data_IF_829530684655
#
_entry.id   IF_829530684655
#
_cell.length_a   1.000
_cell.length_b   1.000
_cell.length_c   1.000
_cell.angle_alpha   90.00
_cell.angle_beta   90.00
_cell.angle_gamma   90.00
#
_symmetry.space_group_name_H-M   'P 1'
#
loop_
_entity.id
_entity.type
_entity.pdbx_description
1 polymer ?
#
# COMPACT_ATOMS: atom_id res chain seq x y z
N UNK A 1 39.08 -12.37 -52.25
CA UNK A 1 38.34 -13.10 -51.78
C UNK A 1 38.14 -12.46 -50.18
N UNK A 2 39.37 -12.95 -49.72
CA UNK A 2 39.38 -12.68 -48.57
C UNK A 2 39.19 -10.90 -47.54
N UNK A 3 39.65 -10.37 -48.66
CA UNK A 3 39.87 -8.79 -48.31
C UNK A 3 38.72 -8.25 -48.56
N UNK A 4 37.73 -8.70 -49.25
CA UNK A 4 35.91 -7.91 -49.68
C UNK A 4 35.17 -8.46 -48.71
N UNK A 5 35.62 -9.89 -47.77
CA UNK A 5 34.90 -10.58 -46.92
C UNK A 5 34.87 -9.76 -45.98
N UNK A 6 35.99 -9.40 -45.50
CA UNK A 6 36.71 -8.44 -44.47
C UNK A 6 35.81 -6.75 -44.26
N UNK A 7 35.72 -6.63 -45.53
CA UNK A 7 35.53 -5.46 -45.73
C UNK A 7 33.83 -5.20 -45.44
N UNK A 8 33.17 -5.75 -46.00
CA UNK A 8 32.08 -6.60 -45.76
C UNK A 8 31.53 -6.55 -44.54
N UNK A 9 31.82 -7.54 -43.80
CA UNK A 9 31.95 -7.90 -42.35
C UNK A 9 31.90 -6.81 -41.19
N UNK A 10 32.97 -5.82 -41.79
CA UNK A 10 33.16 -4.55 -41.33
C UNK A 10 32.34 -3.45 -41.22
N UNK A 11 32.00 -3.67 -42.64
CA UNK A 11 30.57 -2.71 -43.33
C UNK A 11 29.62 -3.16 -42.28
N UNK A 12 29.18 -4.36 -41.96
CA UNK A 12 28.00 -5.12 -41.57
C UNK A 12 28.26 -4.37 -40.14
N UNK A 13 29.64 -4.82 -39.60
CA UNK A 13 29.15 -4.02 -38.09
C UNK A 13 29.43 -2.39 -37.99
N UNK A 14 29.82 -1.72 -38.69
CA UNK A 14 29.88 -0.70 -38.81
C UNK A 14 28.16 -0.61 -38.69
N UNK A 15 27.17 -0.66 -39.31
CA UNK A 15 25.86 -0.65 -39.75
C UNK A 15 25.38 -0.92 -38.67
N UNK A 16 25.81 -2.11 -37.36
CA UNK A 16 24.91 -2.71 -36.74
C UNK A 16 25.68 -1.87 -35.64
N UNK A 17 26.70 -0.87 -35.41
CA UNK A 17 27.05 -0.25 -34.23
C UNK A 17 26.44 1.69 -34.64
N UNK A 18 26.39 1.95 -35.91
CA UNK A 18 25.17 2.37 -35.99
C UNK A 18 23.36 2.01 -36.02
N UNK A 19 23.09 0.95 -35.74
CA UNK A 19 22.09 0.17 -35.26
C UNK A 19 21.79 0.02 -33.65
N UNK A 20 22.81 0.33 -32.58
CA UNK A 20 23.13 0.05 -31.51
C UNK A 20 23.07 0.93 -31.04
N UNK A 21 22.42 2.18 -31.02
CA UNK A 21 21.76 3.52 -30.97
C UNK A 21 20.53 3.42 -29.88
N UNK A 22 19.39 2.23 -30.37
CA UNK A 22 18.00 1.59 -29.34
C UNK A 22 18.57 0.15 -29.39
N UNK A 23 19.19 -0.28 -28.41
CA UNK A 23 19.25 -0.99 -27.31
C UNK A 23 17.67 -1.11 -26.78
N UNK A 24 17.03 -1.44 -26.95
CA UNK A 24 15.66 -1.67 -25.70
C UNK A 24 16.22 -2.15 -24.66
N UNK A 25 15.84 -1.47 -23.60
CA UNK A 25 15.93 -1.68 -22.29
C UNK A 25 14.48 -2.45 -21.58
N UNK A 26 14.22 -3.50 -21.81
CA UNK A 26 13.36 -3.81 -20.93
C UNK A 26 13.03 -3.44 -19.28
N UNK A 27 11.49 -2.40 -19.38
CA UNK A 27 11.04 -2.15 -18.37
C UNK A 27 10.69 -3.10 -17.21
N UNK A 28 10.13 -2.74 -16.32
CA UNK A 28 9.66 -3.73 -14.96
C UNK A 28 8.46 -3.30 -14.56
N UNK A 29 7.16 -3.43 -14.37
CA UNK A 29 5.82 -3.45 -13.95
C UNK A 29 5.75 -4.22 -12.51
N UNK A 30 5.47 -3.51 -11.51
CA UNK A 30 4.62 -4.41 -10.04
C UNK A 30 2.93 -3.70 -10.24
N UNK A 31 2.24 -4.88 -11.17
CA UNK A 31 1.12 -4.82 -10.85
C UNK A 31 0.20 -5.60 -9.27
N UNK A 32 -0.69 -4.71 -9.33
CA UNK A 32 -1.56 -5.29 -8.12
C UNK A 32 -3.20 -4.20 -8.54
N UNK A 33 -4.07 -5.27 -7.31
CA UNK A 33 -5.25 -4.72 -7.37
C UNK A 33 -5.68 -4.33 -6.53
N UNK A 34 -6.97 -3.06 -6.35
CA UNK A 34 -7.46 -2.50 -5.10
C UNK A 34 -9.16 -2.74 -5.26
N UNK A 35 -9.43 -3.33 -4.54
CA UNK A 35 -10.69 -4.06 -4.57
C UNK A 35 -11.20 -5.78 -4.53
N UNK A 36 -12.41 -6.20 -4.89
CA UNK A 36 -12.36 -7.65 -4.89
C UNK A 36 -11.78 -7.89 -6.11
N UNK A 37 -10.57 -8.82 -5.81
CA UNK A 37 -9.78 -9.37 -6.98
C UNK A 37 -10.30 -10.90 -6.23
N UNK A 38 -10.08 -11.84 -7.46
CA UNK A 38 -10.42 -13.31 -7.69
C UNK A 38 -8.93 -13.95 -7.50
N UNK A 39 -9.40 -15.35 -7.26
CA UNK A 39 -8.31 -16.04 -6.43
C UNK A 39 -6.36 -15.94 -7.57
N UNK A 40 -7.21 -16.07 -8.43
CA UNK A 40 -6.31 -15.79 -9.61
C UNK A 40 -6.19 -14.71 -10.67
N UNK A 41 -5.66 -13.03 -10.07
CA UNK A 41 -5.90 -12.03 -10.61
C UNK A 41 -5.03 -12.14 -12.08
N UNK A 42 -5.49 -11.93 -13.51
CA UNK A 42 -5.30 -11.55 -14.85
C UNK A 42 -3.76 -10.49 -14.63
N UNK A 43 -3.85 -9.80 -13.48
CA UNK A 43 -2.59 -9.11 -12.84
C UNK A 43 -1.34 -9.51 -12.98
N UNK A 44 -1.32 -10.89 -12.33
CA UNK A 44 -0.49 -11.52 -12.03
C UNK A 44 0.25 -12.63 -13.42
N UNK A 45 -0.27 -12.75 -14.23
CA UNK A 45 0.04 -12.98 -15.71
C UNK A 45 0.53 -12.13 -16.17
N UNK A 46 0.56 -10.66 -16.27
CA UNK A 46 1.20 -9.49 -16.39
C UNK A 46 2.98 -9.38 -15.80
N UNK A 47 2.17 -9.49 -14.52
CA UNK A 47 3.82 -9.79 -13.43
C UNK A 47 4.83 -11.00 -13.86
N UNK A 48 4.40 -11.93 -14.67
CA UNK A 48 5.13 -12.94 -14.76
C UNK A 48 5.35 -13.28 -16.47
N UNK A 49 5.11 -11.97 -16.59
CA UNK A 49 5.44 -11.81 -18.45
C UNK A 49 6.17 -10.32 -18.94
N UNK A 50 7.16 -10.64 -18.67
CA UNK A 50 8.47 -9.32 -18.91
C UNK A 50 7.79 -8.49 -20.50
N UNK A 51 7.16 -9.41 -21.49
CA UNK A 51 6.70 -9.30 -22.77
C UNK A 51 5.66 -8.17 -22.52
N UNK A 52 4.50 -8.68 -21.74
CA UNK A 52 2.91 -7.94 -21.29
C UNK A 52 4.09 -6.73 -21.05
N UNK A 53 4.38 -6.58 -19.62
CA UNK A 53 4.70 -5.26 -18.80
C UNK A 53 5.08 -4.29 -20.17
N UNK A 54 6.14 -4.41 -20.80
CA UNK A 54 6.71 -3.97 -21.88
C UNK A 54 6.10 -3.37 -23.01
N UNK A 55 5.01 -4.16 -23.47
CA UNK A 55 3.81 -3.43 -24.31
C UNK A 55 3.05 -2.60 -23.48
N UNK A 56 2.74 -2.87 -22.26
CA UNK A 56 1.94 -1.77 -21.67
C UNK A 56 2.62 -0.68 -21.29
N UNK A 57 3.91 -0.74 -20.64
CA UNK A 57 4.97 0.50 -21.12
C UNK A 57 4.94 1.33 -22.12
N UNK A 58 5.13 0.94 -23.21
CA UNK A 58 5.47 1.65 -24.76
C UNK A 58 4.13 2.53 -24.90
N UNK A 59 2.73 1.10 -24.55
CA UNK A 59 1.38 1.85 -24.85
C UNK A 59 1.06 3.02 -24.35
N UNK A 60 1.70 3.18 -22.99
CA UNK A 60 1.22 3.89 -22.03
C UNK A 60 0.70 5.63 -22.28
N UNK A 61 1.83 6.64 -23.00
CA UNK A 61 1.47 7.85 -23.04
C UNK A 61 1.20 8.05 -24.40
N UNK A 62 1.52 7.47 -25.25
CA UNK A 62 1.35 8.11 -26.55
C UNK A 62 0.26 6.76 -27.47
N UNK A 63 0.07 5.62 -27.22
CA UNK A 63 -0.19 4.49 -27.43
C UNK A 63 0.98 4.41 -29.01
N UNK A 64 0.84 2.83 -29.21
CA UNK A 64 1.76 2.31 -29.91
C UNK A 64 0.91 1.68 -31.23
N UNK A 65 1.81 1.43 -32.27
CA UNK A 65 0.93 0.68 -33.18
C UNK A 65 2.16 -0.81 -33.22
N UNK A 66 1.44 -2.25 -33.47
CA UNK A 66 1.81 -3.42 -34.10
C UNK A 66 3.02 -3.33 -34.34
N UNK A 67 3.42 -2.29 -35.31
CA UNK A 67 4.68 -2.57 -36.21
C UNK A 67 5.85 -1.24 -35.09
N UNK A 68 5.05 -0.60 -34.77
CA UNK A 68 6.29 0.28 -33.64
C UNK A 68 6.37 -0.42 -32.52
N UNK A 69 5.45 -1.60 -32.22
CA UNK A 69 6.35 -2.41 -31.43
C UNK A 69 6.82 -3.48 -31.68
N UNK A 70 7.15 -3.84 -32.71
CA UNK A 70 7.90 -4.23 -33.48
C UNK A 70 9.39 -3.61 -33.13
N UNK A 71 9.35 -2.75 -34.04
CA UNK A 71 10.32 -1.74 -34.06
C UNK A 71 10.98 -1.81 -32.91
N UNK A 72 10.53 -1.63 -31.61
CA UNK A 72 10.94 -1.11 -30.63
C UNK A 72 11.55 -2.52 -29.70
N UNK A 73 10.88 -3.34 -29.96
CA UNK A 73 11.11 -4.93 -28.90
C UNK A 73 11.78 -5.70 -29.63
N UNK A 74 11.92 -5.50 -30.96
CA UNK A 74 12.70 -6.72 -31.72
C UNK A 74 12.03 -8.00 -32.08
N UNK A 75 11.04 -8.00 -31.48
CA UNK A 75 9.73 -8.97 -31.05
C UNK A 75 8.97 -9.16 -32.67
N UNK A 76 8.78 -10.62 -33.43
CA UNK A 76 8.70 -10.47 -34.28
C UNK A 76 6.70 -10.59 -34.15
N UNK A 77 6.33 -9.96 -35.18
CA UNK A 77 4.86 -9.26 -35.26
C UNK A 77 3.83 -10.79 -34.45
N UNK A 78 3.95 -11.92 -34.92
CA UNK A 78 3.18 -12.69 -34.41
C UNK A 78 3.00 -13.29 -33.01
N UNK A 79 3.96 -12.82 -32.47
CA UNK A 79 4.45 -13.28 -30.92
C UNK A 79 3.94 -12.21 -30.26
N UNK A 80 3.35 -10.83 -30.76
CA UNK A 80 3.24 -9.69 -30.51
C UNK A 80 1.30 -9.33 -30.45
N UNK A 81 1.43 -10.44 -31.73
CA UNK A 81 -0.27 -10.18 -32.16
C UNK A 81 -0.79 -11.17 -30.84
N UNK A 82 -0.13 -12.42 -30.33
CA UNK A 82 -0.77 -13.13 -29.30
C UNK A 82 -1.23 -12.14 -27.97
N UNK A 83 -0.13 -11.71 -27.62
CA UNK A 83 0.15 -11.06 -26.10
C UNK A 83 -0.83 -9.69 -26.29
N UNK A 84 -1.08 -8.74 -27.24
CA UNK A 84 -1.96 -7.76 -27.70
C UNK A 84 -3.31 -8.22 -27.83
N UNK A 85 -3.65 -9.80 -27.98
CA UNK A 85 -4.79 -10.04 -28.49
C UNK A 85 -5.52 -10.62 -26.68
N UNK A 86 -4.69 -10.94 -26.11
CA UNK A 86 -5.26 -10.88 -24.70
C UNK A 86 -5.26 -10.08 -23.57
N UNK A 87 -4.04 -9.02 -23.89
CA UNK A 87 -4.01 -7.63 -23.13
C UNK A 87 -5.47 -7.24 -23.66
N UNK A 88 -5.91 -7.05 -24.85
CA UNK A 88 -7.44 -5.88 -25.24
C UNK A 88 -8.05 -6.84 -24.57
N UNK A 89 -8.34 -8.17 -24.95
CA UNK A 89 -9.22 -8.94 -24.11
C UNK A 89 -9.38 -9.33 -23.12
N UNK A 90 -8.83 -8.49 -21.97
CA UNK A 90 -8.55 -8.48 -20.52
C UNK A 90 -8.53 -6.98 -19.76
N UNK A 91 -8.98 -6.13 -20.72
CA UNK A 91 -8.84 -5.13 -20.98
C UNK A 91 -7.61 -4.03 -20.23
N UNK A 92 -6.70 -4.19 -20.34
CA UNK A 92 -5.49 -3.95 -20.09
C UNK A 92 -4.91 -3.02 -21.39
N UNK A 93 -5.20 -3.15 -22.30
CA UNK A 93 -5.16 -2.29 -23.38
C UNK A 93 -6.50 -1.86 -24.18
N UNK A 94 -6.77 -0.40 -24.39
CA UNK A 94 -7.67 -0.45 -25.68
C UNK A 94 -6.78 -0.10 -26.97
N UNK A 95 -7.98 -0.11 -28.16
CA UNK A 95 -7.85 0.20 -29.24
C UNK A 95 -8.43 1.68 -29.90
N UNK A 96 -7.07 2.30 -30.39
CA UNK A 96 -7.88 3.85 -30.88
C UNK A 96 -7.66 3.59 -32.04
N UNK A 97 -8.28 3.78 -33.01
CA UNK A 97 -7.80 3.69 -34.54
C UNK A 97 -6.69 2.75 -34.90
N UNK A 98 -5.40 2.37 -34.99
CA UNK A 98 -4.50 1.30 -35.28
C UNK A 98 -3.74 1.11 -33.96
N UNK A 99 -3.85 1.98 -33.06
CA UNK A 99 -2.82 2.09 -31.96
C UNK A 99 -3.19 1.50 -30.34
N UNK A 100 -2.71 0.78 -29.76
CA UNK A 100 -2.71 0.36 -28.54
C UNK A 100 -2.77 1.62 -27.35
N UNK A 101 -3.32 1.18 -26.25
CA UNK A 101 -3.50 2.11 -25.15
C UNK A 101 -3.51 1.02 -24.19
N UNK A 102 -2.66 1.90 -23.07
CA UNK A 102 -2.62 1.09 -21.25
C UNK A 102 -3.87 1.93 -21.12
N UNK A 103 -5.12 0.84 -20.30
CA UNK A 103 -6.25 1.19 -19.88
C UNK A 103 -5.96 1.94 -18.27
N UNK A 104 -4.53 1.40 -17.71
CA UNK A 104 -4.35 1.82 -16.16
C UNK A 104 -3.60 2.57 -16.00
N UNK A 105 -3.55 3.16 -14.73
CA UNK A 105 -2.37 4.12 -14.53
C UNK A 105 -0.86 3.08 -14.44
N UNK A 106 0.29 4.11 -14.66
CA UNK A 106 1.43 3.53 -14.22
C UNK A 106 2.20 4.33 -13.45
N UNK A 107 2.38 3.96 -11.56
CA UNK A 107 2.79 5.64 -11.42
C UNK A 107 4.32 5.36 -11.01
N UNK A 108 4.91 6.28 -12.16
CA UNK A 108 6.37 6.06 -11.79
C UNK A 108 7.04 6.85 -10.87
N UNK A 109 8.56 7.22 -10.14
CA UNK A 109 9.50 7.66 -9.74
C UNK A 109 9.12 8.99 -9.16
N UNK A 110 8.64 9.62 -10.63
CA UNK A 110 8.77 11.30 -10.53
C UNK A 110 7.24 11.68 -10.05
N UNK A 111 6.33 10.84 -10.36
CA UNK A 111 4.92 10.57 -10.07
C UNK A 111 4.94 10.57 -8.09
N UNK A 112 5.85 9.93 -7.64
CA UNK A 112 5.75 9.40 -6.47
C UNK A 112 6.45 10.65 -5.49
N UNK A 113 7.53 10.88 -6.36
CA UNK A 113 8.11 12.89 -5.51
C UNK A 113 7.29 14.02 -5.57
N UNK A 114 6.47 14.02 -6.72
CA UNK A 114 5.69 15.07 -6.74
C UNK A 114 4.66 14.59 -6.00
N UNK A 115 3.99 13.74 -5.53
CA UNK A 115 3.03 12.90 -4.32
C UNK A 115 3.84 13.57 -2.99
N UNK A 116 5.19 13.07 -2.90
CA UNK A 116 5.86 13.27 -1.49
C UNK A 116 5.76 14.78 -1.51
N UNK A 117 6.23 15.57 -2.49
CA UNK A 117 6.56 17.02 -2.77
C UNK A 117 5.52 17.98 -2.18
N UNK A 118 3.99 17.63 -2.61
CA UNK A 118 2.66 17.97 -2.26
C UNK A 118 2.68 17.74 -0.36
N UNK A 119 2.86 16.76 0.05
CA UNK A 119 2.76 16.40 1.29
C UNK A 119 3.33 16.94 2.37
N UNK A 120 4.74 17.40 2.05
CA UNK A 120 5.77 17.72 2.18
C UNK A 120 5.43 19.42 2.05
N UNK A 121 5.04 20.06 1.40
CA UNK A 121 4.72 21.68 0.56
C UNK A 121 3.28 21.73 1.69
N UNK A 122 2.50 20.85 2.33
CA UNK A 122 1.29 21.21 2.40
C UNK A 122 1.78 20.69 4.80
N UNK A 123 2.68 19.95 5.11
CA UNK A 123 2.75 19.65 6.25
C UNK A 123 1.96 20.18 7.60
N UNK A 124 2.74 21.59 7.02
CA UNK A 124 2.23 22.35 8.34
C UNK A 124 0.83 22.21 8.81
N UNK A 125 0.26 22.16 7.29
CA UNK A 125 -1.33 22.86 7.41
C UNK A 125 -2.02 21.41 7.59
N UNK A 126 -1.60 20.47 7.42
CA UNK A 126 -2.07 19.33 7.50
C UNK A 126 -1.65 18.29 8.31
N UNK A 127 -0.35 17.82 8.10
CA UNK A 127 0.39 16.51 8.78
C UNK A 127 0.49 17.08 10.40
N UNK A 128 1.10 18.75 10.59
CA UNK A 128 1.11 18.71 11.86
C UNK A 128 0.30 19.39 12.95
N UNK A 129 -0.64 19.60 11.93
CA UNK A 129 -2.20 19.49 13.02
C UNK A 129 -2.79 18.23 13.26
N UNK A 130 -2.57 17.35 12.56
CA UNK A 130 -3.25 16.21 13.11
C UNK A 130 -2.16 15.82 14.28
N UNK A 131 -0.65 15.69 14.29
CA UNK A 131 0.13 15.03 15.51
C UNK A 131 -0.12 16.18 16.83
N UNK A 132 -0.12 17.60 16.96
CA UNK A 132 -0.36 18.25 17.86
C UNK A 132 -1.47 17.93 18.14
N UNK A 133 -2.96 17.60 17.45
CA UNK A 133 -4.39 17.60 18.17
C UNK A 133 -4.22 16.67 18.89
N UNK A 134 -3.13 15.17 18.16
CA UNK A 134 -3.58 13.84 18.87
C UNK A 134 -2.75 14.01 20.13
N UNK A 135 -1.76 15.02 20.06
CA UNK A 135 -0.65 14.86 21.43
C UNK A 135 -1.48 15.61 22.27
N UNK A 136 -2.41 16.93 22.08
CA UNK A 136 -2.80 17.78 23.08
C UNK A 136 -3.60 17.02 23.43
N UNK A 137 -4.52 16.00 23.03
CA UNK A 137 -5.67 15.04 23.76
C UNK A 137 -4.81 14.22 24.08
N UNK A 138 -4.16 13.87 24.34
CA UNK A 138 -3.36 12.41 25.06
C UNK A 138 -4.25 11.65 26.19
N UNK A 139 -4.08 13.21 26.99
CA UNK A 139 -4.77 12.65 28.70
C UNK A 139 -6.19 12.41 28.31
N UNK A 140 -7.34 12.74 27.32
CA UNK A 140 -8.48 12.65 27.02
C UNK A 140 -8.25 11.23 26.21
N UNK A 141 -7.49 10.55 25.61
CA UNK A 141 -7.37 9.53 24.54
C UNK A 141 -7.11 8.45 25.86
N UNK A 142 -5.80 8.84 27.01
CA UNK A 142 -5.86 7.59 27.93
C UNK A 142 -7.26 7.32 28.66
N UNK A 143 -7.81 8.98 29.41
CA UNK A 143 -9.09 9.09 29.94
C UNK A 143 -10.36 7.71 30.05
N UNK A 144 -10.18 7.41 28.66
CA UNK A 144 -11.33 6.14 28.11
C UNK A 144 -10.91 4.93 28.73
N UNK A 145 -9.48 4.52 29.52
CA UNK A 145 -9.47 3.68 29.86
C UNK A 145 -9.17 1.69 28.87
N UNK A 146 -8.68 2.13 27.76
CA UNK A 146 -8.60 1.05 27.32
C UNK A 146 -7.64 0.29 27.69
N UNK A 147 -7.14 -1.21 27.26
CA UNK A 147 -5.99 -1.54 27.50
C UNK A 147 -4.70 -1.38 26.67
N UNK A 148 -3.44 -0.60 27.10
CA UNK A 148 -2.76 -0.05 26.45
C UNK A 148 -2.69 1.45 26.23
N UNK A 149 -3.85 1.98 27.02
CA UNK A 149 -3.88 3.27 26.98
C UNK A 149 -2.57 3.72 28.27
N UNK A 150 -1.65 3.57 28.90
CA UNK A 150 -0.86 3.17 29.87
C UNK A 150 0.71 3.06 29.23
N UNK A 151 0.61 3.20 27.95
CA UNK A 151 1.27 2.52 27.14
C UNK A 151 2.26 4.08 27.05
N UNK A 152 3.96 4.06 26.84
CA UNK A 152 4.43 5.25 26.21
C UNK A 152 4.05 6.20 25.25
N UNK A 153 3.95 7.29 25.46
CA UNK A 153 2.96 8.06 24.21
C UNK A 153 3.50 8.02 22.43
N UNK A 154 5.08 7.82 22.69
CA UNK A 154 5.25 7.61 21.54
C UNK A 154 4.66 6.35 20.90
N UNK A 155 4.79 5.01 21.83
CA UNK A 155 3.66 4.22 21.16
C UNK A 155 2.53 3.81 21.26
N UNK A 156 1.73 4.56 22.03
CA UNK A 156 0.26 4.70 21.68
C UNK A 156 -0.02 5.52 20.72
N UNK A 157 1.05 6.81 20.25
CA UNK A 157 0.59 7.14 19.14
C UNK A 157 0.46 6.48 17.83
N UNK A 158 1.60 5.38 17.23
CA UNK A 158 1.20 4.47 16.22
C UNK A 158 -0.04 4.16 16.14
N UNK A 159 -0.83 3.25 17.01
CA UNK A 159 -1.69 2.88 16.99
C UNK A 159 -3.16 3.99 16.75
N UNK A 160 -3.06 5.38 17.42
CA UNK A 160 -3.87 6.05 17.60
C UNK A 160 -3.42 7.08 15.87
N UNK A 161 -2.58 7.33 15.32
CA UNK A 161 -2.88 7.58 13.89
C UNK A 161 -3.55 6.60 12.92
N UNK A 162 -2.91 5.76 12.89
CA UNK A 162 -3.71 4.46 11.88
C UNK A 162 -5.25 5.05 12.32
N UNK A 163 -5.71 4.36 13.87
CA UNK A 163 -6.74 4.81 13.96
C UNK A 163 -7.67 5.63 13.08
N UNK A 164 -7.47 6.97 13.53
CA UNK A 164 -7.55 8.02 12.78
C UNK A 164 -7.98 7.82 11.37
N UNK A 165 -6.86 7.08 10.77
CA UNK A 165 -6.51 7.34 9.48
C UNK A 165 -7.81 6.07 8.87
N UNK A 166 -8.04 5.22 9.53
CA UNK A 166 -9.06 4.21 9.29
C UNK A 166 -10.82 5.40 9.43
N UNK A 167 -11.00 5.63 10.44
CA UNK A 167 -11.47 6.24 10.80
C UNK A 167 -12.47 7.81 9.95
N UNK A 168 -11.06 8.40 9.15
CA UNK A 168 -11.35 9.27 8.09
C UNK A 168 -11.55 8.90 6.92
N UNK A 169 -11.36 7.62 6.48
CA UNK A 169 -11.77 6.49 5.08
C UNK A 169 -13.10 6.23 5.49
N UNK A 170 -13.36 6.44 6.61
CA UNK A 170 -15.22 5.51 6.40
C UNK A 170 -16.08 6.96 6.55
N UNK A 171 -15.73 7.91 7.14
CA UNK A 171 -16.48 9.36 7.94
C UNK A 171 -16.06 10.61 6.73
N UNK A 172 -15.16 9.86 6.00
CA UNK A 172 -15.10 11.56 5.60
C UNK A 172 -15.90 11.15 4.01
N UNK A 173 -17.00 12.43 3.70
CA UNK A 173 -17.96 12.85 3.45
C UNK A 173 -17.16 12.45 1.53
N UNK A 174 -15.63 13.50 1.74
CA UNK A 174 -14.73 13.74 0.45
C UNK A 174 -14.04 12.30 -0.15
N UNK A 175 -14.04 11.82 1.00
CA UNK A 175 -13.10 9.95 0.63
C UNK A 175 -14.16 9.03 0.11
N UNK A 176 -15.10 9.10 0.89
CA UNK A 176 -16.56 8.46 0.19
C UNK A 176 -16.91 9.15 -1.02
N UNK A 177 -16.92 9.95 -1.23
CA UNK A 177 -17.29 10.21 -3.10
C UNK A 177 -16.31 9.97 -3.61
N UNK A 178 -15.33 10.41 -3.63
CA UNK A 178 -13.87 9.45 -4.43
C UNK A 178 -14.22 8.31 -4.75
N UNK A 179 -14.68 7.69 -3.70
CA UNK A 179 -14.34 6.05 -3.47
C UNK A 179 -16.26 5.61 -4.37
N UNK A 180 -17.18 6.24 -3.81
CA UNK A 180 -18.33 5.96 -4.22
C UNK A 180 -18.47 5.97 -5.72
N UNK A 181 -17.68 6.01 -6.80
CA UNK A 181 -17.61 5.59 -8.10
C UNK A 181 -17.11 4.61 -8.10
N UNK A 182 -17.14 3.42 -7.77
CA UNK A 182 -16.88 2.13 -7.11
C UNK A 182 -18.02 1.31 -7.90
N UNK A 183 -18.97 1.74 -8.89
CA UNK A 183 -19.70 0.86 -9.65
C UNK A 183 -18.74 0.00 -10.59
N UNK A 184 -17.55 -0.38 -10.37
CA UNK A 184 -16.63 -1.03 -11.32
C UNK A 184 -17.17 -1.91 -12.16
N UNK A 185 -17.56 -2.19 -13.09
CA UNK A 185 -17.69 -3.28 -14.15
C UNK A 185 -17.00 -4.43 -13.49
N UNK A 186 -17.83 -5.87 -13.80
CA UNK A 186 -16.83 -7.05 -13.41
C UNK A 186 -15.75 -7.11 -14.84
N UNK A 187 -14.53 -7.23 -14.21
CA UNK A 187 -13.32 -7.58 -15.10
C UNK A 187 -13.79 -9.25 -15.94
N UNK A 188 -13.22 -9.19 -17.08
CA UNK A 188 -13.16 -10.35 -17.65
C UNK A 188 -12.54 -11.57 -16.46
N UNK A 189 -11.71 -11.40 -15.55
CA UNK A 189 -11.29 -12.30 -14.77
C UNK A 189 -12.27 -12.49 -13.53
N UNK A 190 -13.60 -12.16 -13.35
CA UNK A 190 -14.38 -12.21 -12.68
C UNK A 190 -14.46 -11.11 -11.33
N UNK A 191 -12.95 -9.90 -11.31
CA UNK A 191 -13.11 -9.27 -10.32
C UNK A 191 -13.40 -7.64 -10.74
N UNK A 192 -13.88 -7.63 -9.03
CA UNK A 192 -14.09 -5.79 -9.34
C UNK A 192 -12.96 -4.55 -8.52
N UNK A 193 -11.94 -4.58 -9.68
CA UNK A 193 -10.91 -4.08 -8.64
C UNK A 193 -10.35 -2.84 -9.83
N UNK A 194 -9.62 -1.99 -9.14
CA UNK A 194 -8.56 -0.95 -10.09
C UNK A 194 -7.74 -1.60 -9.91
N UNK A 195 -6.51 -1.54 -11.57
CA UNK A 195 -5.36 -1.71 -11.45
C UNK A 195 -4.34 -0.62 -11.30
N UNK A 196 -3.57 -0.97 -10.17
CA UNK A 196 -2.24 -0.87 -9.61
C UNK A 196 -1.17 -0.82 -9.75
N UNK A 197 -0.33 0.25 -10.91
CA UNK A 197 0.91 -0.43 -11.61
C UNK A 197 1.91 0.77 -11.52
N UNK A 198 3.01 0.16 -10.42
CA UNK A 198 4.22 1.15 -10.64
C UNK A 198 5.53 0.14 -11.38
N UNK A 199 6.06 1.86 -12.14
CA UNK A 199 6.87 1.29 -12.63
C UNK A 199 8.33 1.17 -11.95
N UNK A 200 9.04 -0.19 -11.96
CA UNK A 200 10.07 -0.26 -11.39
C UNK A 200 11.41 -0.64 -12.17
N UNK A 201 11.27 0.25 -13.14
CA UNK A 201 12.33 -0.68 -14.22
C UNK A 201 13.88 0.30 -13.63
N UNK A 202 14.03 0.77 -12.84
CA UNK A 202 15.29 1.88 -12.72
C UNK A 202 15.61 0.90 -10.84
N UNK A 203 14.26 0.09 -10.66
CA UNK A 203 14.57 -0.31 -9.28
C UNK A 203 14.72 -2.31 -9.26
N UNK A 204 15.73 -2.71 -8.51
CA UNK A 204 15.96 -4.01 -8.27
C UNK A 204 15.11 -4.34 -7.33
N UNK A 205 14.60 -4.01 -6.35
CA UNK A 205 13.87 -4.33 -5.33
C UNK A 205 12.22 -4.03 -5.36
N UNK A 206 11.95 -3.37 -6.89
CA UNK A 206 10.56 -2.82 -6.17
C UNK A 206 9.56 -2.06 -5.21
N UNK A 207 9.01 -1.27 -5.54
CA UNK A 207 7.69 -0.58 -4.25
C UNK A 207 8.92 0.01 -3.61
N UNK A 208 10.01 0.26 -3.23
CA UNK A 208 10.34 0.64 -2.12
C UNK A 208 11.43 2.06 -1.78
N UNK A 209 11.74 2.26 -3.00
CA UNK A 209 13.26 3.50 -2.69
C UNK A 209 12.35 4.32 -3.43
N UNK A 210 11.88 5.56 -2.37
CA UNK A 210 11.56 6.71 -2.64
C UNK A 210 12.65 7.61 -1.70
N UNK A 211 13.71 8.39 -2.43
CA UNK A 211 14.39 9.21 -1.28
C UNK A 211 13.41 10.29 0.28
N UNK A 212 14.14 9.47 1.42
CA UNK A 212 13.14 9.74 2.47
C UNK A 212 12.40 8.63 2.94
N UNK A 213 11.92 7.45 1.91
CA UNK A 213 11.22 6.30 2.69
C UNK A 213 11.94 5.44 2.60
N UNK A 214 13.56 5.24 3.01
CA UNK A 214 14.42 4.58 2.99
C UNK A 214 14.42 3.67 4.33
N UNK A 215 13.73 4.33 5.52
CA UNK A 215 13.48 4.11 6.95
C UNK A 215 11.73 3.01 6.96
N UNK A 216 11.07 3.85 6.32
CA UNK A 216 9.78 2.53 5.86
C UNK A 216 9.31 2.01 5.36
N UNK A 217 9.05 0.73 5.28
CA UNK A 217 8.14 -0.18 5.01
C UNK A 217 6.93 -0.05 5.39
N UNK A 218 5.95 0.30 4.36
CA UNK A 218 4.71 0.42 4.98
C UNK A 218 3.82 -0.07 4.15
N UNK A 219 3.33 -1.36 4.54
CA UNK A 219 2.15 -2.40 4.09
C UNK A 219 0.83 -1.54 4.92
N UNK A 220 -0.26 -0.73 4.74
CA UNK A 220 -0.98 -0.40 5.44
C UNK A 220 -2.45 -1.73 4.48
N UNK A 221 -3.47 -2.33 5.51
CA UNK A 221 -3.64 -3.21 5.69
C UNK A 221 -5.42 -2.82 6.25
N UNK A 222 -5.77 -2.30 5.70
CA UNK A 222 -7.64 -2.53 6.96
C UNK A 222 -7.93 -3.50 6.34
N UNK A 223 -8.25 -4.56 7.19
CA UNK A 223 -8.48 -5.71 6.95
C UNK A 223 -9.97 -5.34 8.14
N UNK A 224 -11.15 -5.38 8.04
CA UNK A 224 -12.41 -6.05 9.18
C UNK A 224 -12.51 -7.71 8.36
N UNK A 225 -12.12 -7.89 9.51
CA UNK A 225 -12.52 -10.02 9.24
C UNK A 225 -13.65 -9.83 9.95
N UNK A 226 -14.36 -10.04 9.63
CA UNK A 226 -16.02 -10.03 9.93
C UNK A 226 -16.44 -11.68 9.56
N UNK A 227 -15.83 -12.72 10.78
CA UNK A 227 -15.85 -13.74 10.62
C UNK A 227 -16.97 -13.82 11.64
N UNK A 228 -18.36 -14.19 11.10
CA UNK A 228 -19.86 -14.17 11.97
C UNK A 228 -20.07 -14.37 13.70
N UNK A 229 -19.03 -14.53 14.17
CA UNK A 229 -18.79 -14.67 15.66
C UNK A 229 -17.94 -13.69 16.52
N UNK A 230 -17.19 -12.88 15.42
CA UNK A 230 -16.60 -11.51 16.00
C UNK A 230 -16.45 -10.21 14.85
N UNK A 231 -18.43 -9.73 15.33
CA UNK A 231 -18.35 -8.74 14.39
C UNK A 231 -17.77 -6.99 14.58
N UNK A 232 -16.97 -6.89 15.25
CA UNK A 232 -16.16 -6.29 15.62
C UNK A 232 -14.78 -6.22 15.68
N UNK A 233 -13.72 -6.82 14.38
CA UNK A 233 -12.05 -6.97 15.02
C UNK A 233 -11.94 -6.25 13.84
N UNK A 234 -10.96 -5.05 14.09
CA UNK A 234 -9.81 -4.28 13.46
C UNK A 234 -8.88 -4.76 13.26
N UNK A 235 -7.89 -4.79 12.48
CA UNK A 235 -6.66 -5.11 11.98
C UNK A 235 -6.01 -3.77 11.44
N UNK A 236 -5.08 -2.43 11.92
CA UNK A 236 -4.86 -2.21 11.25
C UNK A 236 -3.28 -2.53 11.54
N UNK A 237 -2.59 -3.03 10.27
CA UNK A 237 -1.08 -3.26 10.12
C UNK A 237 -0.36 -2.00 9.31
N UNK A 238 0.28 -1.42 10.15
CA UNK A 238 1.03 -0.49 9.40
C UNK A 238 2.72 -0.88 9.79
N UNK A 239 3.35 -1.51 8.90
CA UNK A 239 4.81 -1.92 9.37
C UNK A 239 5.70 -0.70 9.03
N UNK A 240 6.37 -0.07 9.56
CA UNK A 240 7.50 0.90 9.69
C UNK A 240 8.80 0.23 9.52
N UNK A 241 10.02 -0.04 8.74
CA UNK A 241 11.04 -0.65 9.39
C UNK A 241 12.44 0.14 8.56
N UNK A 242 13.20 0.14 9.13
CA UNK A 242 14.64 0.87 8.99
C UNK A 242 15.58 -0.63 8.40
N UNK A 243 14.68 -1.93 8.69
CA UNK A 243 15.13 -2.96 8.37
C UNK A 243 14.27 -4.39 7.86
N UNK A 244 14.97 -5.11 7.03
CA UNK A 244 14.31 -5.51 5.60
C UNK A 244 14.02 -7.10 6.72
N UNK A 245 14.79 -7.36 7.24
CA UNK A 245 14.89 -9.15 8.58
C UNK A 245 13.50 -9.09 8.99
N UNK A 246 12.77 -8.16 9.42
CA UNK A 246 11.59 -8.02 10.35
C UNK A 246 10.20 -8.56 9.55
N UNK A 247 9.88 -9.03 8.57
CA UNK A 247 8.54 -8.30 8.16
C UNK A 247 7.78 -9.42 7.28
N UNK A 248 8.53 -10.51 7.25
CA UNK A 248 7.75 -11.49 5.81
C UNK A 248 6.73 -12.35 7.14
N UNK A 249 6.91 -12.95 7.96
CA UNK A 249 6.62 -13.97 8.66
C UNK A 249 5.56 -13.45 9.65
N UNK A 250 5.89 -12.27 10.48
CA UNK A 250 4.99 -11.75 11.41
C UNK A 250 3.32 -11.58 10.26
N UNK A 251 3.40 -10.76 9.15
CA UNK A 251 2.24 -10.79 8.26
C UNK A 251 1.67 -12.35 7.97
N UNK A 252 2.33 -12.90 7.84
CA UNK A 252 1.80 -14.22 7.08
C UNK A 252 1.08 -15.19 8.39
N UNK A 253 1.57 -15.06 9.65
CA UNK A 253 1.31 -16.01 10.79
C UNK A 253 -0.29 -15.25 11.05
N UNK A 254 -0.19 -13.80 11.09
CA UNK A 254 -1.50 -13.54 11.29
C UNK A 254 -2.37 -13.97 10.33
N UNK A 255 -2.52 -13.42 9.03
CA UNK A 255 -3.49 -14.08 7.80
C UNK A 255 -4.10 -14.96 8.53
N UNK A 256 -3.68 -16.30 8.25
CA UNK A 256 -3.62 -17.37 8.43
C UNK A 256 -4.73 -18.11 10.04
N UNK A 257 -4.12 -16.92 10.89
CA UNK A 257 -4.99 -17.84 12.03
C UNK A 257 -5.52 -16.70 12.95
N UNK A 258 -5.95 -15.43 12.46
CA UNK A 258 -6.52 -14.48 12.75
C UNK A 258 -7.65 -14.39 13.67
N UNK A 259 -8.69 -15.74 13.87
CA UNK A 259 -9.33 -15.89 15.03
C UNK A 259 -8.91 -16.44 16.11
N UNK A 260 -7.92 -17.29 16.32
CA UNK A 260 -7.14 -17.83 17.36
C UNK A 260 -6.38 -16.83 17.77
N UNK A 261 -6.19 -15.86 17.19
CA UNK A 261 -5.37 -14.93 17.72
C UNK A 261 -5.61 -13.91 18.34
N UNK A 262 -6.50 -13.66 18.29
CA UNK A 262 -8.43 -12.60 18.54
C UNK A 262 -8.40 -13.23 20.18
N UNK A 263 -9.14 -14.63 20.07
CA UNK A 263 -9.06 -14.97 21.33
C UNK A 263 -7.95 -14.98 22.49
N UNK A 264 -6.82 -15.96 21.99
CA UNK A 264 -5.73 -15.65 22.57
C UNK A 264 -5.20 -14.00 23.03
N UNK A 265 -5.52 -13.08 22.36
CA UNK A 265 -5.05 -11.61 23.00
C UNK A 265 -6.88 -11.02 23.55
N UNK A 266 -7.76 -11.19 23.43
CA UNK A 266 -8.86 -11.15 24.80
C UNK A 266 -8.35 -11.86 25.93
N UNK A 267 -8.12 -13.11 25.74
CA UNK A 267 -8.10 -13.72 26.94
C UNK A 267 -7.03 -13.50 27.56
N UNK A 268 -5.66 -12.93 27.12
CA UNK A 268 -4.03 -12.66 27.91
C UNK A 268 -4.24 -11.66 28.81
N UNK A 269 -5.68 -10.57 28.66
CA UNK A 269 -5.77 -9.54 29.16
C UNK A 269 -6.45 -9.39 30.55
N UNK A 270 -7.11 -10.68 30.92
CA UNK A 270 -8.32 -11.07 31.71
C UNK A 270 -7.09 -11.10 33.08
N UNK A 271 -8.15 -10.63 34.24
CA UNK A 271 -7.00 -10.84 35.46
C UNK A 271 -7.01 -12.54 36.17
N UNK A 272 -8.29 -12.97 35.60
CA UNK A 272 -7.74 -14.86 35.74
C UNK A 272 -7.30 -15.86 34.46
N UNK A 273 -6.68 -14.56 33.76
CA UNK A 273 -5.83 -15.54 32.90
C UNK A 273 -5.30 -16.93 33.36
N UNK A 274 -5.42 -18.07 32.88
CA UNK A 274 -4.52 -19.48 33.10
C UNK A 274 -4.17 -19.90 31.65
N UNK A 275 -2.92 -19.95 32.05
CA UNK A 275 -2.17 -20.88 30.31
C UNK A 275 -3.13 -22.19 30.15
N UNK A 276 -3.22 -22.36 31.51
CA UNK A 276 -3.36 -24.43 31.48
C UNK A 276 -4.92 -24.44 30.37
N UNK A 277 -5.68 -23.22 30.83
CA UNK A 277 -7.08 -23.18 30.20
C UNK A 277 -6.87 -23.12 28.46
N UNK A 278 -5.89 -23.13 27.84
CA UNK A 278 -5.30 -22.75 26.33
C UNK A 278 -5.37 -24.30 25.87
N UNK A 279 -6.10 -24.56 24.63
CA UNK A 279 -5.89 -25.84 23.81
C UNK A 279 -4.21 -25.89 23.43
N UNK A 280 -3.58 -27.09 22.83
CA UNK A 280 -2.44 -27.59 22.36
C UNK A 280 -2.16 -26.17 21.54
N UNK A 281 -3.00 -25.88 20.38
CA UNK A 281 -2.76 -25.06 19.19
C UNK A 281 -2.81 -24.06 19.69
N UNK A 282 -3.67 -23.57 20.67
CA UNK A 282 -3.58 -22.25 21.05
C UNK A 282 -2.15 -21.40 21.77
N UNK A 283 -1.76 -22.16 22.58
CA UNK A 283 -0.42 -22.18 23.48
C UNK A 283 1.00 -22.68 22.25
N UNK A 284 0.43 -23.11 21.15
CA UNK A 284 1.50 -23.01 20.34
C UNK A 284 1.20 -21.52 19.22
N UNK A 285 0.42 -20.93 19.09
CA UNK A 285 -0.12 -19.65 18.81
C UNK A 285 0.72 -18.47 19.59
N UNK A 286 0.28 -19.08 20.78
CA UNK A 286 0.88 -17.73 22.18
C UNK A 286 2.33 -17.86 21.61
N UNK A 287 2.93 -18.91 22.02
CA UNK A 287 4.27 -18.76 21.45
C UNK A 287 4.80 -18.01 20.65
N UNK A 288 4.31 -18.57 19.64
CA UNK A 288 5.04 -17.52 18.17
C UNK A 288 4.67 -15.92 18.48
N UNK A 289 3.30 -15.62 19.36
CA UNK A 289 3.39 -14.30 19.46
C UNK A 289 4.19 -13.58 20.29
N UNK A 290 4.71 -14.60 21.13
CA UNK A 290 6.07 -14.37 22.05
C UNK A 290 7.04 -14.33 21.79
N UNK A 291 7.33 -14.82 20.64
CA UNK A 291 8.80 -14.56 19.91
C UNK A 291 8.65 -13.53 18.84
N UNK A 292 7.38 -13.99 18.21
CA UNK A 292 7.58 -12.20 17.19
C UNK A 292 7.22 -10.83 17.66
N UNK A 293 7.23 -10.52 19.06
CA UNK A 293 7.04 -9.60 19.64
C UNK A 293 5.88 -9.15 19.75
N UNK A 294 4.95 -10.14 19.61
CA UNK A 294 3.51 -9.35 19.75
C UNK A 294 2.67 -9.46 21.31
N UNK A 295 3.47 -10.73 22.01
CA UNK A 295 3.31 -10.50 23.42
C UNK A 295 4.24 -10.42 24.05
N UNK A 296 4.59 -9.78 25.51
CA UNK A 296 5.23 -9.44 26.28
C UNK A 296 5.17 -10.96 26.89
N UNK A 297 5.99 -12.14 27.49
CA UNK A 297 6.12 -12.69 28.63
C UNK A 297 6.38 -11.81 29.73
N UNK A 298 6.51 -11.93 30.80
CA UNK A 298 7.07 -11.10 32.54
C UNK A 298 6.90 -11.60 32.96
N UNK A 299 7.24 -12.71 33.44
CA UNK A 299 7.39 -13.69 35.08
C UNK A 299 6.18 -14.66 34.21
N UNK A 300 4.87 -14.49 34.99
CA UNK A 300 3.81 -15.82 34.53
C UNK A 300 3.01 -14.99 34.06
N UNK A 301 2.96 -13.56 33.03
CA UNK A 301 2.09 -13.12 32.72
C UNK A 301 2.72 -12.77 31.69
N UNK A 302 1.54 -12.74 30.22
CA UNK A 302 1.40 -12.12 29.11
C UNK A 302 0.82 -11.08 28.83
N UNK A 303 1.63 -10.06 28.31
CA UNK A 303 1.10 -9.00 27.47
C UNK A 303 0.96 -8.27 26.52
N UNK A 304 0.06 -8.01 25.40
CA UNK A 304 0.14 -7.25 24.61
C UNK A 304 0.91 -6.16 24.11
N UNK A 305 1.34 -6.26 23.06
CA UNK A 305 2.35 -4.98 22.73
C UNK A 305 1.27 -4.21 21.83
N UNK A 306 0.06 -4.37 22.23
CA UNK A 306 -0.40 -3.36 20.79
C UNK A 306 -1.67 -3.22 21.88
N UNK A 307 -2.95 -1.82 21.33
CA UNK A 307 -4.13 -1.58 22.24
C UNK A 307 -5.04 -2.93 22.05
N UNK A 308 -6.04 -2.76 22.52
CA UNK A 308 -7.11 -3.53 23.03
C UNK A 308 -8.40 -2.59 23.47
N UNK A 309 -9.25 -2.67 22.63
CA UNK A 309 -10.88 -1.96 23.08
C UNK A 309 -12.02 -2.51 23.22
N UNK A 310 -12.95 -2.20 23.93
CA UNK A 310 -14.32 -2.39 23.59
C UNK A 310 -14.77 -1.48 22.49
N UNK A 311 -16.19 -2.10 21.91
CA UNK A 311 -16.59 -1.11 20.83
C UNK A 311 -16.75 0.04 21.65
N UNK A 312 -17.45 0.28 23.09
CA UNK A 312 -18.08 1.50 23.70
C UNK A 312 -16.67 2.30 23.71
N UNK A 313 -15.73 2.13 24.17
CA UNK A 313 -14.42 2.66 23.90
C UNK A 313 -14.01 2.87 22.53
N UNK A 314 -13.85 2.42 21.62
CA UNK A 314 -13.85 2.46 20.46
C UNK A 314 -14.67 4.01 20.25
N UNK A 315 -15.99 4.01 20.22
CA UNK A 315 -17.52 5.26 19.73
C UNK A 315 -16.99 6.24 20.71
N UNK A 316 -16.87 6.28 22.20
CA UNK A 316 -15.78 7.27 22.65
C UNK A 316 -14.74 7.81 22.15
N UNK A 317 -13.65 7.18 21.72
CA UNK A 317 -12.33 7.72 20.72
C UNK A 317 -13.16 8.11 19.65
N UNK A 318 -13.61 7.81 18.91
CA UNK A 318 -14.24 8.44 17.55
C UNK A 318 -15.49 10.11 17.28
N UNK A 319 -15.89 9.77 18.66
CA UNK A 319 -16.63 11.06 19.02
C UNK A 319 -15.48 11.98 19.63
N UNK A 320 -15.08 11.72 20.68
CA UNK A 320 -13.95 12.60 21.69
C UNK A 320 -13.47 13.32 21.02
N UNK A 321 -12.39 12.59 20.12
CA UNK A 321 -11.17 12.69 19.56
C UNK A 321 -11.16 12.99 17.88
N UNK A 322 -11.78 11.87 17.61
CA UNK A 322 -11.77 11.83 16.16
C UNK A 322 -12.55 12.49 15.08
N UNK A 323 -13.80 13.00 15.38
CA UNK A 323 -14.82 13.60 15.10
C UNK A 323 -14.54 14.76 14.76
N UNK A 324 -13.98 15.65 16.16
CA UNK A 324 -13.77 16.75 15.74
C UNK A 324 -12.30 17.22 15.06
N UNK A 325 -11.48 15.98 14.75
CA UNK A 325 -9.82 16.47 14.63
C UNK A 325 -10.29 16.16 12.89
N UNK A 326 -11.28 15.12 12.48
CA UNK A 326 -11.51 14.90 11.36
C UNK A 326 -12.28 16.62 10.72
N UNK A 327 -13.38 17.11 11.08
CA UNK A 327 -13.90 18.28 10.97
C UNK A 327 -12.83 19.41 10.49
N UNK A 328 -12.08 19.65 11.81
CA UNK A 328 -10.63 20.92 11.74
C UNK A 328 -9.56 20.47 10.51
N UNK A 329 -9.68 19.12 9.88
CA UNK A 329 -8.63 18.91 8.87
C UNK A 329 -9.35 18.77 7.65
N UNK A 330 -10.78 18.92 7.47
CA UNK A 330 -11.96 18.29 5.96
C UNK A 330 -11.02 19.79 5.11
N UNK A 331 -10.74 21.24 5.63
CA UNK A 331 -11.02 22.38 4.53
C UNK A 331 -9.94 21.64 3.78
N UNK A 332 -8.21 21.24 4.42
CA UNK A 332 -7.43 21.28 3.91
C UNK A 332 -7.37 19.92 3.44
N UNK A 333 -8.02 18.88 3.38
CA UNK A 333 -8.33 18.06 3.07
C UNK A 333 -8.64 17.90 1.09
N UNK A 334 -9.80 19.07 1.37
CA UNK A 334 -10.34 19.47 0.07
C UNK A 334 -9.45 20.04 -0.83
N UNK A 335 -8.38 21.04 -0.29
CA UNK A 335 -7.45 21.61 -1.07
C UNK A 335 -6.89 20.90 -1.64
N UNK A 336 -6.08 19.91 -0.95
CA UNK A 336 -5.54 18.82 -1.22
C UNK A 336 -5.90 17.35 -2.65
N UNK A 337 -7.08 17.44 -2.07
CA UNK A 337 -7.96 16.71 -3.19
C UNK A 337 -7.75 17.38 -4.60
N UNK A 338 -8.03 19.14 -4.56
CA UNK A 338 -7.84 19.67 -5.67
C UNK A 338 -6.73 19.52 -6.57
N UNK A 339 -5.52 19.60 -5.48
CA UNK A 339 -4.22 19.45 -5.88
C UNK A 339 -3.96 17.96 -6.49
N UNK A 340 -3.94 17.12 -5.56
CA UNK A 340 -4.04 15.54 -6.46
C UNK A 340 -4.55 15.19 -7.43
N UNK A 341 -5.57 15.52 -7.74
CA UNK A 341 -6.69 15.56 -8.70
C UNK A 341 -6.24 16.41 -10.05
N UNK A 342 -5.39 17.42 -10.10
CA UNK A 342 -5.02 17.77 -11.08
C UNK A 342 -3.59 17.37 -11.37
N UNK A 343 -2.68 17.40 -10.58
CA UNK A 343 -1.35 16.05 -10.63
C UNK A 343 -2.36 14.77 -11.58
N UNK A 344 -2.96 13.73 -11.41
CA UNK A 344 -3.26 13.14 -11.81
C UNK A 344 -4.07 13.45 -13.33
N UNK A 345 -4.70 14.76 -13.28
CA UNK A 345 -5.25 14.44 -14.53
C UNK A 345 -4.12 15.40 -15.83
N UNK A 346 -3.08 15.96 -15.21
CA UNK A 346 -2.29 16.64 -15.83
C UNK A 346 -1.19 15.14 -16.40
N UNK A 347 -0.68 14.15 -15.37
CA UNK A 347 0.52 13.21 -15.78
C UNK A 347 -0.50 12.22 -16.24
N UNK A 348 -1.18 11.95 -16.00
CA UNK A 348 -2.11 10.28 -16.45
C UNK A 348 -2.80 10.74 -18.23
N UNK A 349 -2.41 9.59 -18.98
CA UNK A 349 -2.90 9.44 -20.46
C UNK A 349 -4.54 9.61 -20.45
N UNK A 350 -4.93 10.09 -21.59
CA UNK A 350 -6.11 10.39 -21.38
C UNK A 350 -6.94 8.96 -21.48
N UNK A 351 -6.42 7.97 -21.81
CA UNK A 351 -6.79 6.30 -21.14
C UNK A 351 -7.44 5.99 -20.21
N UNK A 352 -6.39 7.02 -18.94
CA UNK A 352 -6.51 6.42 -17.73
C UNK A 352 -6.99 7.55 -16.87
N UNK A 353 -7.84 8.45 -17.61
CA UNK A 353 -8.51 9.47 -16.87
C UNK A 353 -9.86 9.19 -16.02
N UNK A 354 -10.25 7.97 -16.41
CA UNK A 354 -11.32 7.07 -15.41
C UNK A 354 -10.66 6.82 -13.80
N UNK A 355 -9.50 6.84 -13.68
CA UNK A 355 -8.93 6.33 -12.81
C UNK A 355 -8.13 7.64 -11.71
N UNK A 356 -8.66 8.67 -12.34
CA UNK A 356 -8.33 9.85 -11.36
C UNK A 356 -8.53 10.15 -9.82
N UNK A 357 -10.12 10.24 -10.09
CA UNK A 357 -11.09 10.25 -8.10
C UNK A 357 -10.36 8.91 -7.67
N UNK A 358 -9.83 7.85 -8.60
CA UNK A 358 -9.59 6.79 -7.05
C UNK A 358 -8.14 6.93 -6.95
N UNK A 359 -7.22 7.54 -7.91
CA UNK A 359 -5.83 7.77 -7.10
C UNK A 359 -5.87 9.11 -6.51
N UNK A 360 -6.52 9.96 -6.65
CA UNK A 360 -6.97 11.20 -5.59
C UNK A 360 -7.58 10.55 -4.14
N UNK A 361 -8.59 9.39 -4.69
CA UNK A 361 -8.50 8.49 -3.32
C UNK A 361 -7.54 8.24 -1.88
N UNK A 362 -6.41 7.16 -3.10
CA UNK A 362 -5.71 6.80 -2.56
C UNK A 362 -5.00 7.58 -1.66
N UNK A 363 -4.17 9.15 -2.85
CA UNK A 363 -3.16 10.04 -2.35
C UNK A 363 -3.93 10.38 -1.33
N UNK A 364 -5.16 10.83 -0.92
CA UNK A 364 -5.34 11.31 0.35
C UNK A 364 -5.47 10.86 1.18
N UNK A 365 -5.82 9.36 1.04
CA UNK A 365 -5.58 8.17 2.21
C UNK A 365 -4.78 8.04 2.81
N UNK A 366 -3.20 7.76 2.03
CA UNK A 366 -1.74 8.19 2.34
C UNK A 366 -1.27 9.14 3.78
N UNK A 367 -2.38 10.17 3.79
CA UNK A 367 -2.09 10.90 4.78
C UNK A 367 -1.34 10.45 6.37
N UNK A 368 -2.09 9.00 6.56
CA UNK A 368 -1.82 8.39 7.78
C UNK A 368 -0.45 7.73 7.72
N UNK A 369 0.54 7.43 6.77
CA UNK A 369 1.36 6.96 6.60
C UNK A 369 2.14 8.11 6.68
N UNK A 370 2.17 8.98 6.16
CA UNK A 370 2.89 10.39 5.91
C UNK A 370 2.62 11.01 7.19
N UNK A 371 1.84 11.31 7.91
CA UNK A 371 2.07 11.89 9.08
C UNK A 371 2.86 10.76 10.12
N UNK A 372 2.55 9.01 10.10
CA UNK A 372 3.52 8.63 10.79
C UNK A 372 5.31 8.57 10.66
N UNK A 373 5.42 8.77 9.06
CA UNK A 373 6.56 9.13 8.58
C UNK A 373 7.44 10.36 9.55
N UNK A 374 6.61 11.62 8.93
CA UNK A 374 7.47 12.74 10.01
C UNK A 374 6.92 12.67 11.00
N UNK A 375 6.04 12.41 11.88
CA UNK A 375 5.96 12.33 13.33
C UNK A 375 6.91 11.13 14.12
N UNK A 376 7.52 10.03 13.26
CA UNK A 376 8.84 9.38 13.70
C UNK A 376 10.26 10.03 13.18
N UNK A 377 10.08 11.01 12.46
CA UNK A 377 11.31 11.61 11.69
C UNK A 377 11.36 13.01 12.65
N UNK A 378 10.76 13.26 13.49
CA UNK A 378 11.00 14.22 14.52
C UNK A 378 11.14 13.70 15.96
N UNK A 379 11.32 12.00 15.72
CA UNK A 379 11.87 11.73 17.24
C UNK A 379 10.12 11.36 18.13
N UNK A 380 9.06 11.83 17.68
CA UNK A 380 8.14 11.78 18.46
C UNK A 380 7.24 10.35 18.58
N UNK A 381 7.70 9.47 17.53
CA UNK A 381 7.42 7.76 17.34
C UNK A 381 8.84 6.85 18.00
N UNK A 382 8.38 6.34 18.82
CA UNK A 382 9.13 4.96 18.77
C UNK A 382 9.82 4.32 17.69
N UNK A 383 11.12 4.20 17.05
CA UNK A 383 11.22 3.23 16.31
C UNK A 383 12.45 2.57 17.23
N UNK A 384 11.42 1.11 17.15
CA UNK A 384 12.98 -0.40 17.61
C UNK A 384 13.52 0.02 16.76
N UNK A 385 15.28 -0.34 17.48
CA UNK A 385 16.23 -0.85 16.37
C UNK A 385 16.65 -2.02 16.01
N UNK A 386 15.73 -3.11 17.30
CA UNK A 386 16.24 -4.39 16.95
C UNK A 386 14.53 -5.17 17.45
N UNK A 387 14.56 -6.57 17.34
CA UNK A 387 13.25 -7.08 17.38
C UNK A 387 12.81 -7.41 19.15
N UNK A 388 13.85 -7.19 19.86
CA UNK A 388 13.93 -7.69 21.51
C UNK A 388 13.38 -6.18 21.88
N UNK A 389 13.17 -5.05 21.42
CA UNK A 389 12.99 -3.82 21.89
C UNK A 389 11.09 -3.66 21.19
N UNK A 390 10.37 -4.33 21.20
CA UNK A 390 9.17 -4.23 20.33
C UNK A 390 9.18 -3.98 19.01
N UNK A 391 7.89 -4.27 18.96
CA UNK A 391 7.36 -4.25 17.22
C UNK A 391 6.49 -2.78 17.58
N UNK A 392 6.58 -1.51 16.87
CA UNK A 392 6.10 -0.78 16.46
C UNK A 392 4.64 -1.09 15.59
N UNK A 393 3.48 -1.86 16.55
CA UNK A 393 2.40 -2.20 16.61
C UNK A 393 1.40 -1.17 16.12
N UNK A 394 0.98 -0.86 14.98
CA UNK A 394 -0.46 -0.11 15.02
C UNK A 394 -1.59 -0.94 14.69
N UNK A 395 -1.03 -2.71 15.67
CA UNK A 395 -2.21 -3.28 16.17
C UNK A 395 -3.78 -2.90 16.92
N UNK A 396 -4.92 -2.89 16.48
CA UNK A 396 -5.58 -2.52 17.19
C UNK A 396 -7.05 -3.88 17.55
N UNK A 397 -7.33 -4.30 18.35
CA UNK A 397 -7.95 -5.68 18.42
C UNK A 397 -9.40 -4.89 19.33
N UNK A 398 -10.81 -5.03 18.63
CA UNK A 398 -11.80 -4.81 19.29
C UNK A 398 -12.64 -5.83 19.88
N UNK A 399 -12.73 -5.76 21.65
CA UNK A 399 -13.27 -7.07 22.00
C UNK A 399 -14.42 -7.43 21.87
#
# INVERSE_FOLDING_TARGET
HLFDARKRIKKEFECMKDNNSHIYRPGKLALGGSGLMPPNPDTEKINESLIKQNICLLCYKDGKTIDELVEFTGIPKPYLEFDLDWLVKREFLSIIGRKYYTTFPIISKQHLQKRGAIYQSTRKKYIDRIIAYLWDNEQMIRAINFYGANFPTEKLMWSMIMMFTSYVSRNSELLLQLKKRDEREIRPDGGRYYIMAVDCSDDQNGFVNHEGWNEFYGICSDSCATNGEYDHYYWLGVYTFANKEYHPEIIKTYRDTQALLHKIYCSVIEPDFDINSLTSDEKEKLAEAVRDGLISKIGDRYQPNFVIMTPEQLSQLQMDVYAPLLAAITPTMQELAETFHEMHRTEFPKSCHGYINYHTYIDLWNFGIFTLMFAAGDGLLYLPKTPENGTPLTLVIIK
#
